data_IF_576385521803
#
_entry.id   IF_576385521803
#
_cell.length_a   1.000
_cell.length_b   1.000
_cell.length_c   1.000
_cell.angle_alpha   90.00
_cell.angle_beta   90.00
_cell.angle_gamma   90.00
#
_symmetry.space_group_name_H-M   'P 1'
#
loop_
_entity.id
_entity.type
_entity.pdbx_description
1 polymer ?
#
# COMPACT_ATOMS: atom_id res chain seq x y z
N UNK A 1 -8.48 -12.92 -1.56
CA UNK A 1 -9.94 -12.40 -1.24
C UNK A 1 -10.87 -13.50 -1.16
N UNK A 2 -11.56 -13.33 -2.65
CA UNK A 2 -12.69 -14.27 -3.10
C UNK A 2 -12.76 -15.34 -2.77
N UNK A 3 -11.29 -16.50 -2.75
CA UNK A 3 -11.40 -17.91 -3.07
C UNK A 3 -12.05 -18.08 -1.11
N UNK A 4 -12.64 -17.06 -0.34
CA UNK A 4 -12.78 -17.51 1.47
C UNK A 4 -13.65 -16.43 1.51
N UNK A 5 -14.58 -15.72 0.29
CA UNK A 5 -15.56 -14.89 0.50
C UNK A 5 -14.71 -13.46 1.75
N UNK A 6 -13.56 -13.21 1.75
CA UNK A 6 -12.86 -11.74 2.15
C UNK A 6 -13.43 -11.09 1.14
N UNK A 7 -13.89 -9.98 1.99
CA UNK A 7 -14.16 -8.70 1.28
C UNK A 7 -13.24 -7.12 1.86
N UNK A 8 -12.80 -7.00 2.77
CA UNK A 8 -11.77 -6.34 3.35
C UNK A 8 -10.76 -6.65 3.94
N UNK A 9 -9.59 -5.96 4.47
CA UNK A 9 -8.66 -5.92 4.99
C UNK A 9 -8.85 -4.97 6.37
N UNK A 10 -8.55 -4.69 7.53
CA UNK A 10 -8.36 -3.78 8.16
C UNK A 10 -7.33 -3.32 7.95
N UNK A 11 -5.82 -3.83 8.35
CA UNK A 11 -4.42 -3.89 8.40
C UNK A 11 -3.72 -4.99 7.57
N UNK A 12 -2.81 -4.08 6.57
CA UNK A 12 -2.06 -4.84 5.66
C UNK A 12 -0.50 -4.74 5.95
N UNK A 13 0.32 -5.29 6.52
CA UNK A 13 1.60 -5.08 6.57
C UNK A 13 2.32 -5.75 5.15
N UNK A 14 3.19 -5.04 4.66
CA UNK A 14 3.68 -5.65 3.73
C UNK A 14 5.17 -5.25 3.74
N UNK A 15 6.03 -6.51 4.25
CA UNK A 15 6.97 -6.62 4.26
C UNK A 15 7.72 -7.73 3.64
N UNK A 16 7.95 -7.73 2.16
CA UNK A 16 8.51 -8.51 1.56
C UNK A 16 9.44 -8.22 0.84
N UNK A 17 10.85 -8.78 0.36
CA UNK A 17 11.83 -8.31 -0.34
C UNK A 17 11.40 -8.14 -1.91
N UNK A 18 11.64 -7.24 -2.63
CA UNK A 18 11.52 -7.51 -4.02
C UNK A 18 10.25 -7.32 -4.91
N UNK A 19 9.45 -8.11 -3.68
CA UNK A 19 7.78 -8.04 -4.51
C UNK A 19 7.13 -6.90 -4.08
N UNK A 20 7.16 -6.09 -3.55
CA UNK A 20 5.82 -4.57 -3.17
C UNK A 20 5.77 -4.27 -4.29
N UNK A 21 6.14 -3.70 -4.90
CA UNK A 21 5.79 -3.23 -5.90
C UNK A 21 4.75 -3.84 -7.13
N UNK A 22 4.80 -5.38 -7.32
CA UNK A 22 3.90 -5.94 -7.80
C UNK A 22 2.63 -6.01 -6.72
N UNK A 23 2.83 -6.16 -5.45
CA UNK A 23 1.86 -6.49 -4.87
C UNK A 23 0.90 -5.13 -4.76
N UNK A 24 1.79 -4.00 -4.45
CA UNK A 24 0.93 -2.42 -4.89
C UNK A 24 0.25 -2.52 -5.45
N UNK A 25 0.57 -2.75 -7.33
CA UNK A 25 -0.29 -2.54 -8.16
C UNK A 25 -1.30 -3.46 -8.28
N UNK A 26 -1.25 -4.66 -7.60
CA UNK A 26 -2.20 -5.66 -7.77
C UNK A 26 -3.49 -5.24 -6.41
N UNK A 27 -3.33 -4.76 -5.40
CA UNK A 27 -3.67 -3.44 -4.34
C UNK A 27 -4.41 -3.02 -5.13
N UNK A 28 -4.00 -1.68 -6.34
CA UNK A 28 -5.03 -0.51 -6.53
C UNK A 28 -5.72 -1.63 -8.05
N UNK A 29 -4.96 -2.26 -8.83
CA UNK A 29 -5.82 -2.44 -10.05
C UNK A 29 -7.28 -3.53 -9.69
N UNK A 30 -7.26 -4.13 -8.48
CA UNK A 30 -7.73 -4.93 -8.15
C UNK A 30 -8.96 -4.86 -7.09
N UNK A 31 -8.56 -3.14 -7.09
CA UNK A 31 -9.29 -2.23 -5.83
C UNK A 31 -9.61 -3.42 -4.76
N UNK A 32 -8.74 -4.14 -3.85
CA UNK A 32 -8.32 -4.63 -2.75
C UNK A 32 -9.02 -3.83 -1.11
N UNK A 33 -9.97 -4.10 -1.21
CA UNK A 33 -10.01 -2.98 -0.24
C UNK A 33 -9.38 -2.62 1.32
N UNK A 34 -8.22 -2.54 1.34
CA UNK A 34 -7.59 -1.99 2.51
C UNK A 34 -7.34 -1.12 3.44
N UNK A 35 -7.85 -0.56 4.56
CA UNK A 35 -8.12 0.32 5.24
C UNK A 35 -6.71 0.42 6.10
N UNK A 36 -6.24 0.20 6.12
CA UNK A 36 -4.62 0.29 6.77
C UNK A 36 -3.64 -0.15 6.21
N UNK A 37 -2.59 0.19 5.13
CA UNK A 37 -1.40 -0.22 4.56
C UNK A 37 -0.14 0.67 5.02
N UNK A 38 0.56 -1.02 5.60
CA UNK A 38 1.70 -0.15 5.47
C UNK A 38 2.85 -1.62 5.22
N UNK A 39 3.94 -0.27 4.58
CA UNK A 39 4.79 -0.96 3.46
C UNK A 39 6.09 -0.53 3.65
N UNK A 40 7.29 -1.69 3.62
CA UNK A 40 8.49 -1.37 3.65
C UNK A 40 8.96 -0.95 2.35
N UNK A 41 8.82 -0.07 2.33
CA UNK A 41 9.95 0.16 0.25
C UNK A 41 11.93 -0.61 0.53
N UNK A 42 11.59 -1.31 0.42
CA UNK A 42 13.05 -1.99 0.43
C UNK A 42 14.32 -1.62 -0.34
N UNK A 43 15.39 -1.62 -0.31
CA UNK A 43 16.59 -1.59 -1.07
C UNK A 43 17.28 -2.85 -1.80
N UNK A 44 17.08 -2.77 -3.57
CA UNK A 44 17.56 -1.32 -3.79
C UNK A 44 16.54 -0.68 -4.37
N UNK A 45 15.94 0.44 -4.37
CA UNK A 45 15.12 1.08 -5.10
C UNK A 45 15.25 2.81 -5.13
N UNK A 46 15.31 3.09 -6.26
CA UNK A 46 15.31 4.83 -6.48
C UNK A 46 14.32 5.20 -5.71
N UNK A 47 14.45 6.65 -5.94
CA UNK A 47 13.62 7.80 -5.03
C UNK A 47 12.35 8.04 -6.03
N UNK A 48 12.46 8.11 -7.42
CA UNK A 48 11.50 8.69 -8.38
C UNK A 48 10.86 6.96 -8.49
N UNK A 49 11.54 6.05 -8.56
CA UNK A 49 10.75 4.32 -8.04
C UNK A 49 9.71 4.70 -6.87
N UNK A 50 10.17 5.51 -5.33
CA UNK A 50 9.31 5.61 -4.35
C UNK A 50 7.97 6.83 -4.33
N UNK A 51 8.37 7.91 -5.09
CA UNK A 51 7.65 8.65 -5.53
C UNK A 51 6.49 8.54 -6.53
N UNK A 52 6.56 7.79 -7.16
CA UNK A 52 5.80 7.23 -8.10
C UNK A 52 4.95 6.10 -7.23
N UNK A 53 5.25 4.99 -6.53
CA UNK A 53 4.57 4.60 -5.66
C UNK A 53 3.60 5.56 -4.59
N UNK A 54 4.23 6.24 -4.51
CA UNK A 54 3.57 7.41 -3.50
C UNK A 54 2.15 7.59 -3.98
N UNK A 55 2.65 8.07 -5.13
CA UNK A 55 1.52 8.79 -6.22
C UNK A 55 0.64 8.39 -6.58
N UNK A 56 0.83 6.90 -7.11
CA UNK A 56 -0.20 5.82 -7.40
C UNK A 56 -1.47 5.37 -5.73
N UNK A 57 -1.02 5.79 -4.97
CA UNK A 57 -1.45 5.24 -4.09
C UNK A 57 -2.21 6.45 -3.62
N UNK A 58 -1.63 7.51 -3.52
CA UNK A 58 -2.56 9.11 -3.07
C UNK A 58 -3.90 8.91 -4.09
N UNK A 59 -3.14 8.69 -5.75
CA UNK A 59 -4.69 8.47 -6.73
C UNK A 59 -5.71 7.44 -6.25
N UNK A 60 -5.32 6.31 -5.16
CA UNK A 60 -6.23 5.21 -5.30
C UNK A 60 -6.66 5.42 -4.06
N UNK A 61 -6.62 7.38 -3.33
CA UNK A 61 -7.58 7.32 -2.30
C UNK A 61 -7.18 6.78 -0.81
N UNK A 62 -5.52 6.57 -1.07
CA UNK A 62 -4.84 6.66 -0.01
C UNK A 62 -3.82 7.68 0.65
N UNK A 63 -3.99 7.87 2.08
CA UNK A 63 -2.85 9.44 2.24
C UNK A 63 -1.72 8.32 3.20
N UNK A 64 -1.26 8.98 2.89
CA UNK A 64 0.40 8.68 4.09
C UNK A 64 0.13 9.58 5.23
N UNK A 65 0.33 8.59 5.85
CA UNK A 65 0.20 9.20 7.41
C UNK A 65 1.70 9.44 8.37
N UNK A 66 2.13 8.69 8.35
CA UNK A 66 3.81 8.23 8.63
C UNK A 66 4.69 7.45 7.50
N UNK A 67 5.88 8.09 8.09
CA UNK A 67 7.35 7.64 7.28
C UNK A 67 7.79 7.14 8.73
N UNK A 68 8.90 6.25 8.38
CA UNK A 68 9.90 5.75 9.52
C UNK A 68 11.07 4.94 8.28
N UNK A 69 12.36 5.48 8.59
CA UNK A 69 13.21 4.97 7.13
C UNK A 69 12.62 4.24 6.27
N UNK A 70 12.45 3.08 5.93
CA UNK A 70 12.24 2.67 4.70
C UNK A 70 10.38 2.05 4.91
N UNK A 71 9.77 2.13 6.28
CA UNK A 71 8.14 1.82 6.70
C UNK A 71 7.87 3.35 6.17
N UNK A 72 6.32 3.05 5.26
CA UNK A 72 5.97 3.75 5.07
C UNK A 72 3.83 3.45 5.69
N UNK A 73 3.26 4.26 6.62
CA UNK A 73 2.22 3.71 6.66
C UNK A 73 1.02 5.00 6.13
N UNK A 74 0.02 4.18 5.17
CA UNK A 74 -1.04 4.92 4.64
C UNK A 74 -2.14 4.39 5.31
N UNK A 75 -3.45 5.20 5.29
CA UNK A 75 -4.59 5.28 5.39
C UNK A 75 -5.57 5.86 4.44
N UNK A 76 -6.67 4.72 4.12
CA UNK A 76 -7.75 5.05 3.05
C UNK A 76 -8.77 5.86 3.61
N UNK A 77 -8.71 6.65 2.40
CA UNK A 77 -9.32 7.69 3.16
C UNK A 77 -10.91 7.65 3.32
N UNK A 78 -11.42 6.57 3.10
CA UNK A 78 -12.54 6.12 3.53
C UNK A 78 -12.65 5.37 5.32
N UNK A 79 -11.91 5.74 5.59
CA UNK A 79 -11.64 5.30 6.92
C UNK A 79 -11.79 6.74 7.49
N UNK A 80 -11.54 8.17 7.01
CA UNK A 80 -11.28 8.93 8.00
C UNK A 80 -12.87 10.39 7.27
N UNK A 81 -13.73 9.41 6.53
CA UNK A 81 -15.21 9.78 6.81
C UNK A 81 -16.10 9.00 7.21
#
# INVERSE_FOLDING_TARGET
MRQFGHIKIDLLKLDIEGAWRKVVDDIIKEKIDVSVLCIELDSPVTLSSVFQTIRSLKRAGFSLVQVEKDNYTFLSQKLCQ
#
